data_IF_541916759883
#
_entry.id   IF_541916759883
#
_cell.length_a   1.000
_cell.length_b   1.000
_cell.length_c   1.000
_cell.angle_alpha   90.00
_cell.angle_beta   90.00
_cell.angle_gamma   90.00
#
_symmetry.space_group_name_H-M   'P 1'
#
loop_
_entity.id
_entity.type
_entity.pdbx_description
1 polymer ?
#
# COMPACT_ATOMS: atom_id res chain seq x y z
N UNK A 1 16.27 -4.86 -18.28
CA UNK A 1 16.23 -6.15 -17.53
C UNK A 1 14.91 -6.17 -16.81
N UNK A 2 14.84 -4.82 -16.00
CA UNK A 2 13.79 -4.42 -15.09
C UNK A 2 12.25 -4.22 -16.21
N UNK A 3 12.36 -3.93 -16.84
CA UNK A 3 11.03 -3.71 -18.13
C UNK A 3 10.70 -5.86 -18.50
N UNK A 4 11.27 -6.31 -18.81
CA UNK A 4 10.98 -8.01 -19.14
C UNK A 4 10.38 -8.57 -17.95
N UNK A 5 11.14 -8.44 -16.59
CA UNK A 5 10.19 -8.46 -15.76
C UNK A 5 9.33 -8.17 -15.19
N UNK A 6 8.62 -6.64 -15.34
CA UNK A 6 7.21 -6.43 -15.01
C UNK A 6 6.59 -7.14 -16.32
N UNK A 7 6.91 -6.63 -17.38
CA UNK A 7 6.12 -7.22 -18.49
C UNK A 7 5.67 -9.09 -18.00
N UNK A 8 6.41 -9.86 -17.32
CA UNK A 8 6.38 -10.97 -17.37
C UNK A 8 5.26 -11.13 -15.89
N UNK A 9 5.69 -10.22 -14.93
CA UNK A 9 5.00 -10.10 -14.03
C UNK A 9 3.12 -9.47 -14.12
N UNK A 10 3.34 -8.69 -15.06
CA UNK A 10 1.84 -8.35 -15.76
C UNK A 10 1.35 -9.49 -16.36
N UNK A 11 1.77 -10.29 -16.79
CA UNK A 11 0.91 -11.78 -17.46
C UNK A 11 1.20 -12.58 -16.03
N UNK A 12 1.07 -12.62 -14.97
CA UNK A 12 0.71 -13.56 -14.12
C UNK A 12 0.31 -12.99 -13.01
N UNK A 13 0.24 -11.13 -13.50
CA UNK A 13 -1.11 -11.15 -12.54
C UNK A 13 -2.15 -10.83 -13.25
N UNK A 14 -2.63 -10.76 -14.70
CA UNK A 14 -4.17 -10.92 -15.19
C UNK A 14 -4.45 -12.28 -15.25
N UNK A 15 -3.01 -13.38 -15.25
CA UNK A 15 -3.53 -14.79 -14.74
C UNK A 15 -4.00 -15.17 -13.53
N UNK A 16 -4.14 -14.04 -12.96
CA UNK A 16 -4.64 -14.63 -11.18
C UNK A 16 -6.15 -15.05 -11.47
N UNK A 17 -6.67 -15.84 -11.01
CA UNK A 17 -8.46 -16.09 -10.58
C UNK A 17 -8.90 -14.59 -10.41
N UNK A 18 -8.64 -14.01 -8.99
CA UNK A 18 -9.36 -12.72 -9.17
C UNK A 18 -8.98 -11.64 -9.89
N UNK A 19 -8.01 -11.41 -10.60
CA UNK A 19 -8.17 -10.74 -11.58
C UNK A 19 -9.51 -11.05 -13.01
N UNK A 20 -8.78 -12.61 -13.48
CA UNK A 20 -9.39 -13.33 -14.15
C UNK A 20 -9.76 -14.87 -13.97
N UNK A 21 -11.03 -14.57 -13.87
CA UNK A 21 -11.14 -16.15 -13.46
C UNK A 21 -11.62 -17.05 -14.15
N UNK A 22 -11.13 -17.01 -15.50
CA UNK A 22 -11.59 -17.76 -16.66
C UNK A 22 -10.05 -18.20 -16.52
N UNK A 23 -8.99 -17.57 -16.01
CA UNK A 23 -7.58 -18.27 -16.08
C UNK A 23 -7.24 -18.94 -14.84
N UNK A 24 -8.05 -19.53 -14.42
CA UNK A 24 -7.91 -20.15 -13.32
C UNK A 24 -7.35 -21.85 -13.48
N UNK A 25 -7.06 -22.40 -14.31
CA UNK A 25 -6.45 -23.78 -14.56
C UNK A 25 -4.67 -23.23 -14.94
N UNK A 26 -4.55 -22.16 -15.80
CA UNK A 26 -3.34 -21.87 -15.94
C UNK A 26 -2.42 -21.22 -14.83
N UNK A 27 -3.31 -20.16 -14.04
CA UNK A 27 -2.67 -19.88 -12.75
C UNK A 27 -2.31 -21.54 -11.73
N UNK A 28 -3.21 -22.12 -11.76
CA UNK A 28 -2.49 -23.52 -11.21
C UNK A 28 -1.75 -24.19 -11.95
N UNK A 29 -1.79 -24.19 -13.09
CA UNK A 29 -0.56 -24.80 -13.70
C UNK A 29 0.86 -24.23 -13.29
N UNK A 30 0.52 -22.84 -12.92
CA UNK A 30 1.77 -22.17 -13.05
C UNK A 30 2.05 -22.35 -11.16
N UNK A 31 1.41 -22.28 -10.19
CA UNK A 31 1.60 -22.37 -9.26
C UNK A 31 2.02 -24.07 -8.48
N UNK A 32 1.91 -24.73 -9.91
CA UNK A 32 2.05 -26.10 -9.43
C UNK A 32 3.43 -26.63 -9.66
N UNK A 33 3.81 -25.90 -11.04
CA UNK A 33 4.84 -26.18 -11.13
C UNK A 33 6.73 -26.18 -10.14
N UNK A 34 7.03 -27.03 -10.52
CA UNK A 34 8.31 -27.30 -9.71
C UNK A 34 9.31 -25.93 -9.31
N UNK A 35 9.56 -24.89 -10.39
CA UNK A 35 10.14 -23.87 -10.14
C UNK A 35 9.45 -22.98 -9.58
N UNK A 36 8.06 -22.98 -9.64
CA UNK A 36 7.28 -21.52 -9.03
C UNK A 36 7.79 -21.55 -7.39
N UNK A 37 7.50 -22.79 -6.85
CA UNK A 37 7.11 -23.45 -5.22
C UNK A 37 7.91 -23.10 -4.41
N UNK A 38 9.26 -23.02 -4.99
CA UNK A 38 10.81 -22.57 -4.35
C UNK A 38 11.02 -21.33 -4.70
N UNK A 39 10.78 -20.92 -5.69
CA UNK A 39 11.60 -19.56 -6.23
C UNK A 39 10.55 -18.15 -6.81
N UNK A 40 9.24 -18.71 -6.71
CA UNK A 40 8.13 -17.53 -7.38
C UNK A 40 8.47 -16.31 -5.66
N UNK A 41 7.70 -16.77 -4.83
CA UNK A 41 7.83 -16.29 -3.94
C UNK A 41 9.23 -15.04 -3.31
N UNK A 42 10.39 -16.30 -3.27
CA UNK A 42 11.57 -15.28 -3.12
C UNK A 42 12.09 -13.93 -4.44
N UNK A 43 11.54 -14.11 -5.71
CA UNK A 43 11.62 -13.95 -6.69
C UNK A 43 10.64 -12.64 -6.92
N UNK A 44 9.43 -12.69 -6.24
CA UNK A 44 8.64 -11.62 -5.78
C UNK A 44 8.93 -10.60 -5.44
N UNK A 45 9.30 -11.15 -4.01
CA UNK A 45 9.91 -10.36 -2.78
C UNK A 45 11.36 -9.29 -3.36
N UNK A 46 12.11 -10.22 -3.70
CA UNK A 46 13.52 -9.31 -4.46
C UNK A 46 12.63 -8.26 -5.48
N UNK A 47 11.94 -8.71 -6.42
CA UNK A 47 11.62 -7.95 -7.38
C UNK A 47 11.24 -6.37 -6.48
N UNK A 48 10.46 -6.57 -5.93
CA UNK A 48 9.41 -5.89 -4.82
C UNK A 48 10.62 -4.52 -4.24
N UNK A 49 11.82 -5.25 -3.90
CA UNK A 49 12.96 -4.31 -3.43
C UNK A 49 13.78 -3.85 -4.52
N UNK A 50 13.79 -4.41 -5.08
CA UNK A 50 14.45 -3.82 -6.70
C UNK A 50 14.30 -2.72 -7.40
N UNK A 51 12.88 -2.66 -7.53
CA UNK A 51 11.94 -1.81 -8.44
C UNK A 51 11.98 -0.22 -8.07
N UNK A 52 12.88 0.04 -7.18
CA UNK A 52 13.20 1.67 -6.74
C UNK A 52 13.48 2.04 -7.42
N UNK A 53 14.40 1.90 -8.77
CA UNK A 53 14.63 2.29 -10.19
C UNK A 53 14.12 1.46 -11.15
N UNK A 54 13.68 2.18 -12.05
CA UNK A 54 12.82 1.45 -13.59
C UNK A 54 13.55 2.11 -14.78
N UNK A 55 14.22 3.54 -14.38
CA UNK A 55 14.99 4.22 -15.64
C UNK A 55 13.92 4.68 -16.86
N UNK A 56 12.86 5.09 -16.37
CA UNK A 56 11.10 5.44 -17.24
C UNK A 56 11.29 6.98 -16.68
N UNK A 57 10.24 7.50 -17.53
CA UNK A 57 9.97 8.94 -16.86
C UNK A 57 9.18 9.21 -16.13
N UNK A 58 8.30 8.17 -15.83
CA UNK A 58 7.06 8.02 -15.02
C UNK A 58 7.46 6.62 -14.08
N UNK A 59 8.68 6.74 -13.86
CA UNK A 59 9.22 5.58 -12.38
C UNK A 59 9.11 5.37 -11.63
N UNK A 60 8.39 7.13 -10.86
CA UNK A 60 7.79 6.39 -9.99
C UNK A 60 6.27 5.91 -9.43
N UNK A 61 5.38 5.96 -10.89
CA UNK A 61 4.26 5.65 -10.95
C UNK A 61 4.34 3.79 -11.21
N UNK A 62 5.54 3.40 -11.87
CA UNK A 62 5.19 2.57 -12.58
C UNK A 62 5.95 1.23 -11.59
N UNK A 63 6.72 2.26 -10.90
CA UNK A 63 7.19 0.95 -9.40
C UNK A 63 5.83 0.78 -8.19
N UNK A 64 4.79 1.29 -8.35
CA UNK A 64 3.79 1.40 -7.40
C UNK A 64 3.18 0.18 -8.14
N UNK A 65 2.42 0.16 -9.52
CA UNK A 65 2.32 -0.52 -9.94
C UNK A 65 2.34 -1.79 -10.20
N UNK A 66 4.20 -2.15 -10.35
CA UNK A 66 4.59 -3.63 -10.24
C UNK A 66 4.10 -3.90 -8.75
N UNK A 67 4.56 -2.81 -7.77
CA UNK A 67 4.39 -3.51 -6.07
C UNK A 67 2.92 -4.39 -6.13
N UNK A 68 1.80 -3.40 -6.79
CA UNK A 68 0.36 -3.89 -6.73
C UNK A 68 0.16 -5.42 -7.40
N UNK A 69 0.62 -5.34 -8.60
CA UNK A 69 0.84 -7.02 -9.14
C UNK A 69 1.45 -7.66 -8.41
N UNK A 70 2.62 -7.71 -7.76
CA UNK A 70 3.12 -8.64 -6.45
C UNK A 70 2.27 -8.53 -5.36
N UNK A 71 1.89 -7.45 -4.79
CA UNK A 71 0.66 -8.17 -3.54
C UNK A 71 -0.30 -9.03 -3.93
N UNK A 72 -0.91 -8.80 -5.06
CA UNK A 72 -1.98 -9.21 -5.68
C UNK A 72 -1.24 -11.40 -5.86
N UNK A 73 -0.18 -11.12 -6.60
CA UNK A 73 0.35 -12.21 -6.63
C UNK A 73 0.66 -12.80 -5.51
N UNK A 74 1.40 -12.27 -4.41
CA UNK A 74 1.71 -12.99 -3.21
C UNK A 74 0.53 -13.36 -2.49
N UNK A 75 -0.38 -12.88 -2.44
CA UNK A 75 -1.75 -13.31 -1.83
C UNK A 75 -2.63 -14.42 -2.36
N UNK A 76 -2.52 -14.38 -3.12
CA UNK A 76 -2.58 -15.87 -4.35
C UNK A 76 -2.03 -16.88 -3.88
N UNK A 77 -0.29 -16.61 -3.71
CA UNK A 77 0.36 -17.49 -3.26
C UNK A 77 0.02 -18.64 -2.06
N UNK A 78 -0.56 -17.51 -1.10
CA UNK A 78 -0.10 -17.79 0.10
C UNK A 78 -1.53 -18.96 0.38
N UNK A 79 -2.86 -19.26 -0.75
CA UNK A 79 -3.47 -19.92 -0.49
C UNK A 79 -2.93 -21.38 -0.92
N UNK A 80 -1.82 -21.30 -1.35
CA UNK A 80 -0.95 -22.67 -1.39
C UNK A 80 -0.30 -23.37 -0.35
N UNK A 81 -0.21 -24.18 0.04
CA UNK A 81 0.91 -24.50 1.56
C UNK A 81 1.89 -24.88 0.94
N UNK A 82 2.57 -25.18 -0.36
CA UNK A 82 4.11 -25.15 -0.86
C UNK A 82 4.58 -23.48 -0.74
N UNK A 83 3.63 -22.99 -1.48
CA UNK A 83 4.26 -21.48 -1.60
C UNK A 83 3.96 -20.68 0.10
N UNK A 84 3.30 -20.93 0.66
CA UNK A 84 3.21 -20.54 2.37
C UNK A 84 4.94 -21.05 2.93
N UNK A 85 5.06 -22.25 2.67
CA UNK A 85 6.22 -22.48 3.46
C UNK A 85 7.68 -21.64 2.93
N UNK A 86 7.42 -21.55 1.41
CA UNK A 86 8.31 -20.79 0.69
C UNK A 86 8.75 -19.34 1.63
N UNK A 87 7.48 -18.56 1.45
CA UNK A 87 7.29 -17.20 2.08
C UNK A 87 7.84 -17.66 3.55
N UNK A 88 7.35 -18.45 4.77
CA UNK A 88 8.09 -18.75 5.83
C UNK A 88 9.55 -18.61 6.00
N UNK A 89 9.91 -19.87 5.09
CA UNK A 89 10.87 -19.96 5.00
C UNK A 89 12.12 -18.47 4.52
N UNK A 90 11.49 -17.84 3.27
CA UNK A 90 11.96 -16.35 2.88
C UNK A 90 12.27 -15.72 4.12
N UNK A 91 11.27 -15.51 4.86
CA UNK A 91 10.83 -14.54 6.27
C UNK A 91 12.06 -14.44 7.38
N UNK A 92 12.74 -15.32 7.63
CA UNK A 92 14.07 -15.56 8.15
C UNK A 92 15.44 -15.05 7.70
N UNK A 93 15.28 -14.72 6.27
CA UNK A 93 16.58 -14.07 5.88
C UNK A 93 16.06 -12.51 5.46
N UNK A 94 17.88 -12.00 5.51
CA UNK A 94 18.04 -10.42 5.97
C UNK A 94 17.16 -9.84 4.34
N UNK A 95 16.94 -10.49 3.62
CA UNK A 95 16.56 -9.78 1.91
C UNK A 95 14.87 -9.71 2.48
N UNK A 96 14.13 -10.74 3.39
CA UNK A 96 13.31 -10.02 3.90
C UNK A 96 12.65 -8.97 4.75
N UNK A 97 14.09 -8.71 5.63
CA UNK A 97 14.04 -6.98 6.22
C UNK A 97 13.94 -6.05 5.13
N UNK A 98 14.63 -6.51 4.06
CA UNK A 98 14.34 -5.48 3.10
C UNK A 98 13.03 -4.96 2.08
N UNK A 99 12.67 -6.57 2.08
CA UNK A 99 11.22 -6.24 1.44
C UNK A 99 10.20 -5.71 2.56
N UNK A 100 10.70 -5.70 3.86
CA UNK A 100 9.49 -5.37 4.80
C UNK A 100 10.18 -3.42 5.06
N UNK A 101 11.28 -3.13 4.81
CA UNK A 101 11.68 -1.82 5.13
C UNK A 101 11.30 -1.01 4.34
N UNK A 102 10.74 -1.64 2.78
CA UNK A 102 9.98 -1.13 1.54
C UNK A 102 8.60 -1.27 1.57
N UNK A 103 7.82 -2.05 2.42
CA UNK A 103 6.32 -1.88 2.41
C UNK A 103 6.15 -0.48 4.00
N UNK A 104 6.95 -0.91 4.74
CA UNK A 104 7.03 0.25 5.96
C UNK A 104 7.15 1.97 4.97
N UNK A 105 8.17 2.24 4.18
CA UNK A 105 8.28 3.25 3.26
C UNK A 105 6.75 3.83 2.37
N UNK A 106 6.56 2.23 1.81
CA UNK A 106 5.42 2.65 0.64
C UNK A 106 4.13 2.53 1.69
N UNK A 107 3.37 1.72 2.72
CA UNK A 107 2.71 2.14 3.78
C UNK A 107 2.67 4.06 4.13
N UNK A 108 3.62 4.22 4.62
CA UNK A 108 4.39 6.11 5.69
C UNK A 108 3.59 6.68 4.27
N UNK A 109 4.26 6.59 2.79
CA UNK A 109 4.44 7.60 1.75
C UNK A 109 2.57 7.26 0.96
N UNK A 110 2.47 6.26 0.83
CA UNK A 110 1.08 6.39 -0.18
C UNK A 110 -0.40 6.56 0.83
N UNK A 111 -0.09 6.46 2.27
CA UNK A 111 -1.40 7.10 3.16
C UNK A 111 -1.36 8.73 3.12
N UNK A 112 0.29 9.04 3.12
CA UNK A 112 0.28 10.33 3.25
C UNK A 112 0.15 11.03 2.26
N UNK A 113 0.25 10.67 1.05
CA UNK A 113 -0.48 11.43 -0.17
C UNK A 113 -1.91 10.85 -0.64
N UNK A 114 -2.01 10.09 -0.12
CA UNK A 114 -3.59 9.91 0.10
C UNK A 114 -4.55 11.04 0.98
N UNK A 115 -3.83 11.12 2.22
CA UNK A 115 -4.46 12.14 2.79
C UNK A 115 -4.28 13.64 2.44
N UNK A 116 -3.38 13.91 2.02
CA UNK A 116 -3.02 15.13 1.64
C UNK A 116 -3.59 15.73 0.09
N UNK A 117 -3.59 14.52 -0.55
CA UNK A 117 -4.89 14.87 -1.82
C UNK A 117 -6.40 14.91 -0.94
N UNK A 118 -6.64 14.35 -0.35
CA UNK A 118 -8.04 14.35 0.23
C UNK A 118 -8.60 15.96 0.67
N UNK A 119 -7.26 16.08 2.00
CA UNK A 119 -7.83 17.69 2.04
C UNK A 119 -7.77 18.34 1.08
N UNK A 120 -6.62 18.58 0.08
CA UNK A 120 -6.37 19.52 -1.13
C UNK A 120 -8.07 19.37 -1.75
N UNK A 121 -8.38 17.89 -1.85
CA UNK A 121 -9.96 18.46 -2.47
C UNK A 121 -10.71 18.40 -1.49
N UNK A 122 -11.15 18.25 -0.31
CA UNK A 122 -11.84 18.61 0.34
C UNK A 122 -12.03 20.87 1.04
N UNK A 123 -10.55 20.95 0.26
CA UNK A 123 -10.63 22.71 0.75
C UNK A 123 -11.31 23.13 -0.27
N UNK A 124 -10.71 22.81 -1.74
CA UNK A 124 -11.43 22.71 -3.00
C UNK A 124 -12.90 23.12 -3.00
N UNK A 125 -13.48 21.90 -2.58
CA UNK A 125 -15.00 21.51 -2.45
C UNK A 125 -15.81 22.32 -1.52
N UNK A 126 -14.80 22.45 -0.41
CA UNK A 126 -15.37 23.56 0.61
C UNK A 126 -15.51 25.39 0.14
N UNK A 127 -14.36 25.98 -1.05
CA UNK A 127 -14.08 26.97 -1.39
C UNK A 127 -15.61 26.96 -3.00
N UNK A 128 -15.76 25.81 -3.54
CA UNK A 128 -16.57 25.90 -4.14
C UNK A 128 -18.20 25.85 -3.80
N UNK A 129 -18.18 25.23 -2.61
CA UNK A 129 -19.31 25.29 -1.84
C UNK A 129 -20.22 26.77 -1.16
N UNK A 130 -19.08 27.52 -1.22
CA UNK A 130 -19.26 29.17 -0.74
C UNK A 130 -19.55 29.51 -2.48
N UNK A 131 -20.38 29.55 -3.03
CA UNK A 131 -21.19 30.45 -4.66
C UNK A 131 -20.33 31.79 -4.10
N UNK A 132 -21.31 32.54 -3.13
CA UNK A 132 -20.48 33.97 -3.12
C UNK A 132 -19.39 33.71 -3.41
N UNK A 133 -18.45 33.77 -2.38
CA UNK A 133 -16.81 34.02 -2.43
C UNK A 133 -15.97 33.52 -4.23
N UNK A 134 -16.90 31.82 -4.11
CA UNK A 134 -16.42 30.93 -5.41
C UNK A 134 -16.32 32.24 -6.62
N UNK A 135 -17.60 32.59 -7.05
CA UNK A 135 -17.91 33.69 -8.18
C UNK A 135 -17.11 35.16 -8.13
N UNK A 136 -17.02 35.53 -7.05
CA UNK A 136 -16.00 36.68 -7.10
C UNK A 136 -14.59 36.23 -7.39
N UNK A 137 -14.12 35.17 -7.34
CA UNK A 137 -13.09 34.92 -7.87
C UNK A 137 -12.92 34.78 -9.37
N UNK A 138 -11.70 35.64 -9.43
CA UNK A 138 -11.12 35.16 -11.40
C UNK A 138 -11.31 34.42 -11.95
N UNK A 139 -12.19 34.19 -13.41
CA UNK A 139 -12.59 32.80 -14.11
C UNK A 139 -10.97 32.21 -14.55
N UNK A 140 -9.54 32.62 -14.45
CA UNK A 140 -8.48 32.47 -14.31
C UNK A 140 -7.86 31.17 -13.35
N UNK A 141 -8.73 31.77 -12.07
CA UNK A 141 -7.87 30.98 -10.83
C UNK A 141 -9.26 29.98 -10.67
N UNK A 142 -10.33 30.31 -10.91
CA UNK A 142 -11.76 28.86 -10.58
C UNK A 142 -11.27 28.00 -12.23
N UNK A 143 -10.78 28.12 -13.01
CA UNK A 143 -10.27 27.31 -13.79
C UNK A 143 -9.18 26.33 -13.58
N UNK A 144 -8.41 27.84 -13.09
CA UNK A 144 -7.14 26.87 -12.10
C UNK A 144 -7.08 25.54 -11.43
N UNK A 145 -8.11 25.82 -10.29
CA UNK A 145 -9.03 25.16 -9.14
C UNK A 145 -9.72 23.89 -9.28
N UNK A 146 -9.94 24.05 -10.93
CA UNK A 146 -10.48 23.20 -11.38
C UNK A 146 -9.87 22.21 -11.62
N UNK A 147 -8.85 22.51 -12.81
CA UNK A 147 -7.61 21.99 -13.19
C UNK A 147 -7.15 20.59 -12.26
N UNK A 148 -6.47 21.41 -11.11
CA UNK A 148 -6.17 21.25 -10.14
C UNK A 148 -6.81 20.01 -9.17
N UNK A 149 -8.50 20.46 -8.96
CA UNK A 149 -9.45 19.59 -8.55
C UNK A 149 -9.25 18.18 -9.29
N UNK A 150 -9.16 18.52 -10.15
CA UNK A 150 -9.72 16.93 -11.22
C UNK A 150 -7.98 16.20 -11.11
N UNK A 151 -7.15 16.41 -11.10
CA UNK A 151 -5.89 16.24 -10.49
C UNK A 151 -5.53 15.57 -9.43
N UNK A 152 -6.22 16.23 -8.31
CA UNK A 152 -5.76 15.75 -6.59
C UNK A 152 -6.84 14.21 -6.97
N UNK A 153 -8.26 14.46 -7.59
CA UNK A 153 -9.12 13.26 -7.39
C UNK A 153 -8.35 12.15 -8.32
N UNK A 154 -7.42 12.26 -9.12
CA UNK A 154 -7.05 11.19 -9.69
C UNK A 154 -5.63 10.69 -9.23
N UNK A 155 -5.10 11.14 -8.64
CA UNK A 155 -4.05 10.82 -7.39
C UNK A 155 -4.56 10.15 -6.13
N UNK A 156 -5.13 11.07 -5.75
CA UNK A 156 -5.84 10.22 -4.55
C UNK A 156 -6.81 9.07 -4.68
N UNK A 157 -7.40 9.14 -5.68
CA UNK A 157 -7.99 7.25 -6.31
C UNK A 157 -6.65 6.56 -6.18
N UNK A 158 -5.55 6.50 -7.23
CA UNK A 158 -4.38 6.02 -7.28
C UNK A 158 -3.72 5.66 -6.07
N UNK A 159 -3.55 6.13 -5.24
CA UNK A 159 -2.73 6.24 -4.30
C UNK A 159 -3.60 5.55 -2.86
N UNK A 160 -4.80 5.54 -3.01
CA UNK A 160 -5.69 4.95 -1.85
C UNK A 160 -5.84 3.67 -2.28
N UNK A 161 -6.12 3.49 -3.26
CA UNK A 161 -6.09 2.02 -3.87
C UNK A 161 -4.46 1.09 -3.26
N UNK A 162 -3.59 1.76 -4.50
CA UNK A 162 -2.29 1.12 -3.62
C UNK A 162 -1.62 0.93 -2.46
N UNK A 163 -2.18 2.26 -1.64
CA UNK A 163 -2.09 2.38 0.05
C UNK A 163 -2.95 1.03 0.61
N UNK A 164 -4.30 1.32 0.53
CA UNK A 164 -5.28 -0.32 1.02
C UNK A 164 -4.32 -1.44 0.79
N UNK A 165 -3.94 -1.69 -0.79
CA UNK A 165 -3.60 -3.21 -1.00
C UNK A 165 -1.94 -3.09 0.04
N UNK A 166 -1.36 -2.35 -0.32
CA UNK A 166 0.20 -2.51 0.58
C UNK A 166 -0.30 -2.54 2.02
N UNK A 167 -1.19 -1.93 2.61
CA UNK A 167 -1.39 -2.09 4.17
C UNK A 167 -2.62 -3.56 3.98
N UNK A 168 -3.10 -3.82 3.22
CA UNK A 168 -3.83 -5.35 3.09
C UNK A 168 -2.47 -6.40 3.37
N UNK A 169 -1.94 -6.37 2.04
CA UNK A 169 0.10 -7.03 2.32
C UNK A 169 0.76 -6.89 3.68
N UNK A 170 0.58 -5.94 3.91
CA UNK A 170 1.45 -6.08 5.63
C UNK A 170 0.43 -6.78 6.70
N UNK A 171 -1.08 -6.30 6.70
CA UNK A 171 -1.49 -6.95 7.67
C UNK A 171 -1.64 -8.72 7.19
N UNK A 172 -1.31 -8.24 6.39
CA UNK A 172 -1.71 -10.29 6.38
C UNK A 172 -0.37 -10.86 6.40
N UNK A 173 1.11 -10.30 6.52
CA UNK A 173 2.14 -11.14 6.92
C UNK A 173 1.85 -10.78 8.47
N UNK A 174 1.46 -9.84 8.90
CA UNK A 174 1.65 -9.54 10.74
C UNK A 174 1.30 -10.71 10.85
N UNK A 175 0.09 -10.98 10.25
CA UNK A 175 -1.09 -12.31 11.07
C UNK A 175 0.00 -13.68 10.50
N UNK A 176 0.74 -13.89 10.10
CA UNK A 176 1.09 -15.21 9.41
C UNK A 176 2.83 -15.33 10.13
N UNK A 177 3.41 -14.18 10.09
CA UNK A 177 5.35 -14.60 10.06
C UNK A 177 5.25 -13.44 10.93
N UNK A 178 4.75 -13.18 12.15
CA UNK A 178 4.98 -12.29 13.25
C UNK A 178 6.57 -12.03 13.56
N UNK A 179 7.45 -12.76 13.95
CA UNK A 179 9.21 -12.92 14.34
C UNK A 179 9.79 -12.01 13.62
N UNK A 180 9.63 -12.34 11.93
CA UNK A 180 10.44 -10.92 11.39
C UNK A 180 10.32 -9.40 11.61
N UNK A 181 8.61 -9.38 11.76
CA UNK A 181 8.79 -7.79 12.45
C UNK A 181 8.80 -7.43 13.62
N UNK A 182 9.27 -8.15 14.17
CA UNK A 182 9.86 -7.73 16.07
C UNK A 182 11.13 -7.72 15.80
N UNK A 183 12.12 -7.90 14.82
CA UNK A 183 13.65 -8.01 14.61
C UNK A 183 13.85 -6.20 14.98
N UNK A 184 14.87 -6.06 15.79
CA UNK A 184 15.75 -5.11 16.61
C UNK A 184 15.43 -3.64 15.19
N UNK A 185 15.96 -4.29 13.85
CA UNK A 185 15.99 -3.47 12.56
C UNK A 185 14.62 -2.97 12.40
N UNK A 186 13.67 -3.18 12.30
CA UNK A 186 12.34 -3.31 12.07
C UNK A 186 11.59 -2.42 13.47
N UNK A 187 11.58 -3.15 14.34
CA UNK A 187 10.18 -2.93 15.32
C UNK A 187 9.85 -1.71 15.46
N UNK A 188 11.24 -0.75 16.21
CA UNK A 188 11.26 0.62 15.77
C UNK A 188 10.11 1.54 15.14
N UNK A 189 10.51 1.23 13.41
CA UNK A 189 10.26 1.35 12.38
C UNK A 189 8.75 1.46 12.64
N UNK A 190 8.24 -0.13 12.29
CA UNK A 190 7.03 -0.16 12.51
C UNK A 190 5.94 0.64 13.40
N UNK A 191 6.41 0.41 14.65
CA UNK A 191 5.84 1.73 15.29
C UNK A 191 5.84 2.78 15.20
N UNK A 192 6.63 3.16 14.59
CA UNK A 192 6.38 4.77 14.09
C UNK A 192 5.78 5.22 13.22
N UNK A 193 5.74 3.69 11.86
CA UNK A 193 4.63 3.64 10.75
C UNK A 193 2.78 4.05 10.98
N UNK A 194 3.20 3.13 12.17
CA UNK A 194 1.57 2.85 12.71
C UNK A 194 1.11 4.11 13.25
N UNK A 195 1.85 4.35 14.30
CA UNK A 195 1.42 5.99 15.17
C UNK A 195 1.83 6.60 14.23
N UNK A 196 2.07 7.16 13.54
CA UNK A 196 2.04 8.01 12.06
C UNK A 196 0.56 7.87 11.35
N UNK A 197 0.17 6.44 10.81
CA UNK A 197 -0.24 6.46 10.35
C UNK A 197 -1.91 6.71 10.88
N UNK A 198 -1.93 6.45 12.36
CA UNK A 198 -3.36 6.03 13.20
C UNK A 198 -3.45 7.86 13.49
N UNK A 199 -2.30 8.76 14.46
CA UNK A 199 -2.25 9.94 14.17
C UNK A 199 -3.19 10.64 13.27
N UNK A 200 -2.93 10.68 11.99
CA UNK A 200 -3.53 10.99 10.80
C UNK A 200 -4.88 10.53 10.44
N UNK A 201 -4.94 9.25 10.89
CA UNK A 201 -6.77 9.55 10.78
C UNK A 201 -7.48 9.48 11.72
N UNK A 202 -7.19 9.44 13.18
CA UNK A 202 -8.06 9.47 14.71
C UNK A 202 -7.11 10.83 14.71
N UNK A 203 -6.17 11.76 14.62
CA UNK A 203 -6.19 12.81 14.92
C UNK A 203 -6.93 14.77 14.87
N UNK A 204 -6.32 15.20 15.14
CA UNK A 204 -7.24 16.77 15.49
C UNK A 204 -7.54 16.78 13.65
N UNK A 205 -6.53 16.58 12.38
CA UNK A 205 -6.26 16.99 11.38
C UNK A 205 -7.38 15.95 10.89
N UNK A 206 -8.58 15.02 11.26
CA UNK A 206 -9.31 14.04 10.64
C UNK A 206 -10.58 14.35 9.86
N UNK A 207 -10.80 15.75 10.30
CA UNK A 207 -12.16 16.62 10.25
C UNK A 207 -11.94 17.07 8.54
N UNK A 208 -10.21 17.29 8.30
CA UNK A 208 -10.31 17.73 6.94
C UNK A 208 -9.95 16.68 5.64
N UNK A 209 -10.58 15.27 6.15
CA UNK A 209 -10.36 14.57 5.39
C UNK A 209 -11.71 14.27 5.15
N UNK A 210 -12.95 15.28 5.26
CA UNK A 210 -14.32 14.82 4.91
C UNK A 210 -14.35 15.09 3.90
N UNK A 211 -14.33 14.84 2.43
CA UNK A 211 -14.62 14.42 1.21
C UNK A 211 -15.99 14.86 0.72
N UNK A 212 -16.38 15.36 0.10
CA UNK A 212 -17.70 14.54 -0.82
C UNK A 212 -17.74 13.58 -1.71
N UNK A 213 -18.64 12.81 -1.54
CA UNK A 213 -18.63 11.07 -2.31
C UNK A 213 -17.02 10.62 -1.74
N UNK A 214 -16.71 10.06 -0.20
CA UNK A 214 -15.88 9.29 -0.58
C UNK A 214 -15.54 8.25 -1.57
N UNK A 215 -16.48 7.26 -1.50
CA UNK A 215 -16.17 5.61 -2.75
C UNK A 215 -16.03 6.31 -3.94
N UNK A 216 -15.88 7.60 -4.03
CA UNK A 216 -15.22 7.91 -5.83
C UNK A 216 -13.65 7.49 -5.53
N UNK A 217 -13.13 7.79 -4.70
CA UNK A 217 -11.71 7.68 -4.37
C UNK A 217 -11.41 6.15 -3.85
N UNK A 218 -12.12 5.55 -3.85
CA UNK A 218 -11.96 4.16 -2.67
C UNK A 218 -11.56 4.53 -1.10
N UNK A 219 -12.07 5.84 -0.50
CA UNK A 219 -11.38 6.08 0.69
C UNK A 219 -12.59 5.14 1.90
N UNK A 220 -12.53 4.38 2.26
CA UNK A 220 -12.51 3.52 3.39
C UNK A 220 -12.29 3.91 4.99
N UNK A 221 -11.69 5.05 5.61
CA UNK A 221 -11.39 5.46 6.59
C UNK A 221 -11.28 4.58 7.91
N UNK A 222 -12.85 3.57 8.06
CA UNK A 222 -13.39 2.84 9.03
C UNK A 222 -12.03 1.26 8.36
N UNK A 223 -12.09 0.87 7.28
CA UNK A 223 -11.08 -0.09 7.38
C UNK A 223 -9.94 -0.19 7.28
N UNK A 224 -9.66 1.39 6.62
CA UNK A 224 -8.05 1.50 6.75
C UNK A 224 -7.71 1.41 8.32
N UNK A 225 -8.54 1.84 9.78
CA UNK A 225 -8.16 2.20 10.69
C UNK A 225 -8.24 0.67 11.36
N UNK A 226 -9.27 -0.57 10.68
CA UNK A 226 -9.48 -1.29 11.42
C UNK A 226 -8.03 -2.39 10.90
N UNK A 227 -7.60 -2.00 9.51
CA UNK A 227 -6.73 -2.95 8.96
C UNK A 227 -5.10 -2.35 10.10
N UNK A 228 -4.95 -1.12 9.84
CA UNK A 228 -3.90 -0.57 11.27
C UNK A 228 -3.82 -1.28 12.59
N UNK A 229 -5.20 -1.28 13.30
CA UNK A 229 -5.70 -1.42 14.47
C UNK A 229 -4.77 -3.25 14.63
N UNK A 230 -5.75 -4.23 13.78
CA UNK A 230 -5.26 -4.84 13.80
C UNK A 230 -3.71 -5.80 13.37
N UNK A 231 -2.73 -4.72 12.87
CA UNK A 231 -1.66 -5.09 13.00
C UNK A 231 -1.08 -4.86 14.43
N UNK A 232 -1.52 -3.89 15.26
CA UNK A 232 -1.27 -4.02 16.68
C UNK A 232 -1.18 -5.12 17.20
N UNK A 233 -2.36 -5.37 17.01
CA UNK A 233 -3.05 -6.71 17.33
C UNK A 233 -2.29 -8.06 16.89
N UNK A 234 -1.69 -8.02 16.29
CA UNK A 234 -0.96 -9.34 14.82
C UNK A 234 0.23 -8.99 15.98
N UNK A 235 1.00 -7.99 16.18
CA UNK A 235 2.41 -7.59 16.70
C UNK A 235 2.31 -7.40 17.88
N UNK A 236 1.19 -7.88 18.73
CA UNK A 236 0.89 -8.07 20.75
C UNK A 236 2.19 -8.85 21.51
N UNK A 237 3.19 -7.98 22.01
CA UNK A 237 4.18 -8.72 22.77
C UNK A 237 4.47 -7.31 23.55
N UNK A 238 5.36 -8.11 24.39
CA UNK A 238 6.26 -6.70 25.59
C UNK A 238 6.95 -5.76 24.92
N UNK A 239 7.91 -6.46 23.79
CA UNK A 239 8.74 -5.74 22.93
C UNK A 239 8.63 -4.89 21.99
N UNK A 240 7.01 -5.16 21.20
CA UNK A 240 6.39 -4.42 20.41
C UNK A 240 5.38 -3.13 21.41
N UNK A 241 5.09 -3.32 22.76
CA UNK A 241 4.58 -2.48 23.40
C UNK A 241 5.40 -1.18 23.90
N UNK A 242 6.80 -1.82 23.77
CA UNK A 242 7.57 -0.76 24.68
C UNK A 242 8.09 0.12 22.99
N UNK A 243 8.56 -0.43 21.92
CA UNK A 243 8.75 0.05 21.21
C UNK A 243 7.66 1.31 20.06
N UNK A 244 6.18 0.98 20.43
CA UNK A 244 5.41 1.80 20.51
C UNK A 244 5.22 3.16 21.54
N UNK A 245 5.60 2.77 22.33
CA UNK A 245 5.42 3.32 23.64
C UNK A 245 7.22 4.48 23.55
N UNK A 246 8.14 4.17 23.06
CA UNK A 246 9.40 4.89 22.65
C UNK A 246 9.00 5.56 21.95
N UNK A 247 8.25 6.12 20.70
CA UNK A 247 7.80 6.70 19.59
C UNK A 247 7.28 8.04 20.55
N UNK A 248 8.88 9.08 20.32
CA UNK A 248 8.22 10.06 20.74
C UNK A 248 7.44 10.98 19.72
N UNK A 249 6.68 10.86 18.34
CA UNK A 249 6.11 11.30 17.76
C UNK A 249 4.39 11.69 17.54
N UNK A 250 4.25 11.25 19.16
CA UNK A 250 2.86 11.43 19.61
C UNK A 250 2.60 12.92 19.97
#
# INVERSE_FOLDING_TARGET
MAIRRAKCLAVLFVMNPNIQPVASKIHEMILRHPLALDNLAPALMNFYTDVETTGSSNEFYDKFSIRYHISIIMKSLWEDLGHRQAIMKQSSLDQFVRFVNMLINDTTFLLDESLNSLKSINETQQMMANGTEWEALAREVRTSRLRQLATDERQCRSYLTLASETLEMMLYLTKHVQRPFLRPELIDRIAAMLNFNLQQLCGPKCRNLKVKNPEKYGFEPKTLLDRLTQIYVNLDSEEFAQAVARDQTT
#
